data_IF_987908049901
#
_entry.id   IF_987908049901
#
_cell.length_a   1.000
_cell.length_b   1.000
_cell.length_c   1.000
_cell.angle_alpha   90.00
_cell.angle_beta   90.00
_cell.angle_gamma   90.00
#
_symmetry.space_group_name_H-M   'P 1'
#
loop_
_entity.id
_entity.type
_entity.pdbx_description
1 polymer ?
#
# COMPACT_ATOMS: atom_id res chain seq x y z
N UNK A 1 10.53 5.07 -9.05
CA UNK A 1 11.23 4.59 -7.70
C UNK A 1 10.86 5.45 -6.61
N UNK A 2 10.59 5.39 -5.64
CA UNK A 2 10.23 5.99 -4.35
C UNK A 2 10.57 5.22 -3.11
N UNK A 3 11.34 6.20 -2.69
CA UNK A 3 12.20 5.25 -1.34
C UNK A 3 11.29 6.30 0.24
N UNK A 4 11.87 5.75 1.15
CA UNK A 4 11.16 6.55 2.35
C UNK A 4 11.86 5.58 3.45
N UNK A 5 11.98 5.94 4.76
CA UNK A 5 12.67 5.07 5.83
C UNK A 5 11.79 3.76 5.96
N UNK A 6 10.73 3.55 5.26
CA UNK A 6 10.12 2.44 5.66
C UNK A 6 9.70 1.81 3.97
N UNK A 7 10.04 1.90 3.20
CA UNK A 7 9.54 1.48 1.80
C UNK A 7 10.96 1.50 0.33
N UNK A 8 11.07 0.89 -0.15
CA UNK A 8 11.69 0.70 -1.54
C UNK A 8 11.29 -0.06 -2.56
N UNK A 9 10.26 1.41 -3.68
CA UNK A 9 9.86 0.47 -4.11
C UNK A 9 9.70 0.78 -5.42
N UNK A 10 9.11 0.33 -6.78
CA UNK A 10 8.97 1.07 -7.88
C UNK A 10 7.42 0.64 -8.24
N UNK A 11 6.64 2.19 -8.11
CA UNK A 11 5.67 2.28 -8.55
C UNK A 11 4.90 3.44 -9.36
N UNK A 12 3.90 2.50 -10.06
CA UNK A 12 3.20 3.47 -11.11
C UNK A 12 2.66 4.94 -10.50
N UNK A 13 1.49 5.91 -11.41
CA UNK A 13 1.00 6.50 -11.09
C UNK A 13 -0.38 5.75 -10.58
N UNK A 14 -1.18 6.21 -9.97
CA UNK A 14 -2.75 5.74 -10.17
C UNK A 14 -3.24 5.30 -10.96
N UNK A 15 -3.89 3.69 -11.33
CA UNK A 15 -4.32 3.26 -12.68
C UNK A 15 -5.79 3.46 -12.52
N UNK A 16 -6.10 3.79 -11.34
CA UNK A 16 -7.55 3.77 -11.18
C UNK A 16 -8.26 4.97 -12.16
N UNK A 17 -7.74 6.17 -11.50
CA UNK A 17 -8.34 7.20 -12.43
C UNK A 17 -7.05 7.70 -13.51
N UNK A 18 -7.44 7.58 -14.61
CA UNK A 18 -6.84 7.46 -16.03
C UNK A 18 -7.12 8.97 -16.48
N UNK A 19 -7.82 9.47 -15.92
CA UNK A 19 -8.99 10.69 -16.84
C UNK A 19 -7.95 11.86 -17.42
N UNK A 20 -6.55 12.10 -16.84
CA UNK A 20 -5.47 12.79 -17.49
C UNK A 20 -4.72 12.23 -19.02
N UNK A 21 -5.17 10.91 -19.66
CA UNK A 21 -4.05 10.50 -20.37
C UNK A 21 -5.17 10.61 -21.49
N UNK A 22 -4.43 11.20 -22.85
CA UNK A 22 -5.06 10.78 -24.19
C UNK A 22 -5.42 9.44 -24.68
N UNK A 23 -6.62 9.62 -25.49
CA UNK A 23 -6.67 8.55 -26.51
C UNK A 23 -5.33 7.20 -26.61
N UNK A 24 -4.39 7.62 -27.34
CA UNK A 24 -3.60 7.11 -27.67
C UNK A 24 -2.71 6.28 -27.03
N UNK A 25 -2.57 7.39 -25.38
CA UNK A 25 -2.01 6.40 -24.50
C UNK A 25 -3.18 5.15 -23.69
N UNK A 26 -4.62 5.48 -23.57
CA UNK A 26 -5.44 4.81 -23.14
C UNK A 26 -5.47 3.44 -24.59
N UNK A 27 -5.24 3.87 -25.28
CA UNK A 27 -5.24 2.41 -26.24
C UNK A 27 -3.97 1.47 -26.17
N UNK A 28 -3.31 1.87 -25.64
CA UNK A 28 -2.08 1.26 -25.08
C UNK A 28 -2.03 0.11 -24.00
N UNK A 29 -3.55 0.66 -23.07
CA UNK A 29 -3.62 -0.19 -22.07
C UNK A 29 -4.91 -0.94 -21.84
N UNK A 30 -5.47 -1.50 -22.57
CA UNK A 30 -6.76 -2.15 -22.63
C UNK A 30 -7.15 -3.44 -22.12
N UNK A 31 -5.98 -4.08 -21.28
CA UNK A 31 -6.10 -5.11 -20.23
C UNK A 31 -6.16 -4.78 -19.38
N UNK A 32 -5.04 -3.47 -18.79
CA UNK A 32 -5.35 -2.54 -17.62
C UNK A 32 -6.59 -2.10 -17.20
N UNK A 33 -7.31 -1.68 -17.99
CA UNK A 33 -8.12 -0.40 -17.97
C UNK A 33 -9.29 -1.75 -18.19
N UNK A 34 -9.46 -3.17 -18.61
CA UNK A 34 -10.54 -4.77 -18.66
C UNK A 34 -10.30 -4.69 -16.76
N UNK A 35 -9.23 -5.17 -16.60
CA UNK A 35 -8.63 -5.39 -15.09
C UNK A 35 -9.06 -4.72 -14.42
N UNK A 36 -8.83 -3.26 -14.31
CA UNK A 36 -9.75 -2.37 -13.57
C UNK A 36 -10.93 -2.40 -13.79
N UNK A 37 -11.74 -2.70 -14.22
CA UNK A 37 -13.20 -2.76 -14.93
C UNK A 37 -13.82 -4.04 -13.82
N UNK A 38 -13.02 -5.12 -14.24
CA UNK A 38 -13.40 -6.43 -13.55
C UNK A 38 -13.29 -6.17 -12.24
N UNK A 39 -11.81 -5.62 -11.59
CA UNK A 39 -11.56 -5.90 -9.78
C UNK A 39 -12.67 -4.33 -9.45
N UNK A 40 -12.94 -3.64 -9.72
CA UNK A 40 -14.08 -2.85 -8.79
C UNK A 40 -15.60 -2.84 -9.75
N UNK A 41 -15.71 -3.28 -10.43
CA UNK A 41 -17.47 -4.03 -11.10
C UNK A 41 -18.06 -4.33 -9.18
N UNK A 42 -19.56 -3.78 -10.06
CA UNK A 42 -20.16 -4.19 -8.16
C UNK A 42 -20.40 -5.65 -7.90
N UNK A 43 -20.21 -6.64 -9.07
CA UNK A 43 -20.24 -8.13 -8.62
C UNK A 43 -19.22 -8.59 -7.87
N UNK A 44 -18.13 -8.08 -8.36
CA UNK A 44 -16.56 -8.80 -7.81
C UNK A 44 -16.54 -7.56 -6.25
N UNK A 45 -16.99 -6.67 -6.08
CA UNK A 45 -17.18 -5.84 -4.73
C UNK A 45 -18.03 -6.57 -3.94
N UNK A 46 -19.47 -6.98 -4.12
CA UNK A 46 -20.16 -7.89 -3.71
C UNK A 46 -19.23 -9.34 -3.18
N UNK A 47 -19.19 -9.71 -3.74
CA UNK A 47 -18.26 -10.98 -3.33
C UNK A 47 -17.11 -10.51 -2.39
N UNK A 48 -16.21 -9.92 -2.87
CA UNK A 48 -15.06 -9.73 -1.38
C UNK A 48 -15.54 -9.22 -0.45
N UNK A 49 -17.02 -8.43 -0.30
CA UNK A 49 -17.52 -7.86 1.02
C UNK A 49 -18.49 -9.39 1.84
N UNK A 50 -18.86 -9.99 1.00
CA UNK A 50 -19.65 -11.61 1.18
C UNK A 50 -18.27 -12.70 2.13
N UNK A 51 -17.29 -12.80 1.58
CA UNK A 51 -16.03 -13.56 1.85
C UNK A 51 -15.12 -12.86 3.28
N UNK A 52 -15.29 -11.63 3.00
CA UNK A 52 -14.52 -10.94 4.37
C UNK A 52 -14.97 -10.48 5.62
N UNK A 53 -16.49 -10.20 5.11
CA UNK A 53 -17.03 -9.97 6.26
C UNK A 53 -16.80 -8.05 6.13
N UNK A 54 -16.33 -7.29 5.09
CA UNK A 54 -15.90 -6.02 5.37
C UNK A 54 -17.03 -5.15 5.09
N UNK A 55 -18.35 -5.34 5.11
CA UNK A 55 -19.52 -4.42 4.58
C UNK A 55 -19.53 -3.96 3.52
N UNK A 56 -20.07 -3.14 3.02
CA UNK A 56 -20.31 -2.43 1.56
C UNK A 56 -18.94 -2.16 1.13
N UNK A 57 -18.87 -1.66 -0.14
CA UNK A 57 -17.21 -1.32 -0.51
C UNK A 57 -18.35 -0.23 -1.67
N UNK A 58 -16.94 0.60 -1.62
CA UNK A 58 -17.27 2.04 -2.28
C UNK A 58 -17.65 1.37 -4.07
N UNK A 59 -18.46 1.96 -4.29
CA UNK A 59 -18.39 2.22 -6.28
C UNK A 59 -17.47 3.39 -7.01
N UNK A 60 -17.82 4.47 -6.20
CA UNK A 60 -16.76 5.46 -6.46
C UNK A 60 -15.42 5.80 -6.34
N UNK A 61 -14.89 5.47 -4.71
CA UNK A 61 -13.75 5.72 -4.86
C UNK A 61 -12.41 4.38 -5.02
N UNK A 62 -11.84 4.72 -5.24
CA UNK A 62 -10.32 3.34 -6.14
C UNK A 62 -9.17 4.09 -5.88
N UNK A 63 -8.37 2.81 -5.69
CA UNK A 63 -6.95 2.75 -5.83
C UNK A 63 -6.08 1.56 -6.07
N UNK A 64 -5.66 1.91 -7.50
CA UNK A 64 -5.35 0.71 -8.43
C UNK A 64 -3.38 1.30 -8.22
N UNK A 65 -2.33 0.59 -7.95
CA UNK A 65 -0.82 0.92 -8.86
C UNK A 65 -0.23 -0.57 -9.29
N UNK A 66 0.46 -0.32 -10.39
CA UNK A 66 1.63 -1.46 -10.36
C UNK A 66 2.97 -1.32 -9.52
N UNK A 67 3.35 -2.38 -9.15
CA UNK A 67 4.11 -2.20 -7.98
C UNK A 67 5.47 -3.12 -8.48
N UNK A 68 6.54 -2.75 -8.21
CA UNK A 68 7.61 -3.47 -9.00
C UNK A 68 8.33 -3.08 -7.87
N UNK A 69 9.16 -5.09 -7.19
CA UNK A 69 10.17 -4.30 -6.58
C UNK A 69 11.26 -5.57 -7.64
N UNK A 70 12.28 -5.34 -7.11
CA UNK A 70 14.07 -5.48 -7.41
C UNK A 70 14.95 -5.98 -5.92
N UNK A 71 15.56 -6.37 -6.35
CA UNK A 71 16.60 -6.73 -5.27
C UNK A 71 16.65 -5.64 -4.71
N UNK A 72 16.91 -5.68 -3.04
CA UNK A 72 16.62 -4.23 -2.05
C UNK A 72 15.18 -3.85 -1.70
N UNK A 73 14.33 -3.97 -3.32
CA UNK A 73 13.14 -2.98 -2.20
C UNK A 73 12.19 -4.12 -1.32
N UNK A 74 11.46 -3.35 -0.64
CA UNK A 74 10.59 -3.70 0.88
C UNK A 74 9.71 -2.83 0.78
N UNK A 75 8.94 -3.05 1.79
CA UNK A 75 7.85 -2.40 2.41
C UNK A 75 7.72 -3.14 4.04
N UNK A 76 8.18 -2.05 5.07
CA UNK A 76 8.03 -2.73 6.00
C UNK A 76 6.51 -2.81 7.02
N UNK A 77 6.69 -3.28 8.23
CA UNK A 77 5.39 -3.34 9.07
C UNK A 77 4.78 -2.64 8.81
N UNK A 78 3.22 -2.48 8.58
CA UNK A 78 2.29 -1.12 9.06
C UNK A 78 0.82 -1.92 8.83
N UNK A 79 0.10 -1.16 8.98
CA UNK A 79 -1.44 -1.75 8.48
C UNK A 79 -2.49 -1.03 7.71
N UNK A 80 -1.89 -0.66 7.04
CA UNK A 80 -2.65 0.64 5.84
C UNK A 80 -3.42 1.17 6.43
N UNK A 81 -3.94 1.34 7.21
CA UNK A 81 -4.98 2.24 7.73
C UNK A 81 -4.89 3.46 7.98
N UNK A 82 -5.55 4.12 6.33
CA UNK A 82 -5.20 5.78 6.10
C UNK A 82 -6.56 5.65 5.20
N UNK A 83 -6.82 7.02 5.52
CA UNK A 83 -8.24 7.44 5.07
C UNK A 83 -9.60 6.50 5.49
N UNK A 84 -10.19 5.76 4.30
CA UNK A 84 -11.43 5.22 3.86
C UNK A 84 -10.94 4.22 3.32
N UNK A 85 -9.46 3.48 3.53
CA UNK A 85 -9.25 2.09 3.20
C UNK A 85 -10.14 1.33 3.73
N UNK A 86 -10.83 0.01 3.34
CA UNK A 86 -11.28 -0.90 3.98
C UNK A 86 -10.96 -2.45 3.82
N UNK A 87 -10.32 -3.05 2.69
CA UNK A 87 -9.97 -3.79 2.22
C UNK A 87 -8.51 -3.63 0.67
N UNK A 88 -7.33 -4.53 1.34
CA UNK A 88 -6.27 -4.47 0.71
C UNK A 88 -6.51 -5.60 -0.44
N UNK A 89 -6.12 -5.46 -1.35
CA UNK A 89 -5.43 -6.56 -2.32
C UNK A 89 -4.40 -6.74 -3.12
N UNK A 90 -3.44 -7.72 -3.29
CA UNK A 90 -2.46 -8.24 -3.89
C UNK A 90 -2.74 -8.89 -5.12
N UNK A 91 -2.80 -8.62 -6.62
CA UNK A 91 -2.27 -9.21 -7.68
C UNK A 91 -1.14 -9.51 -7.76
N UNK A 92 -0.61 -11.21 -7.86
CA UNK A 92 0.86 -10.84 -8.60
C UNK A 92 0.70 -11.33 -9.95
N UNK A 93 2.01 -10.97 -10.58
CA UNK A 93 1.84 -11.05 -11.71
C UNK A 93 3.56 -10.85 -12.22
N UNK A 94 4.00 -12.26 -11.23
CA UNK A 94 5.65 -12.93 -11.10
C UNK A 94 5.59 -13.18 -12.96
N UNK A 95 6.82 -13.70 -13.04
CA UNK A 95 7.12 -14.32 -14.29
C UNK A 95 6.53 -16.22 -14.32
N UNK A 96 5.10 -16.54 -15.11
CA UNK A 96 4.95 -17.51 -15.34
C UNK A 96 5.92 -18.36 -15.73
N UNK A 97 6.85 -18.78 -16.59
CA UNK A 97 7.38 -19.60 -16.97
C UNK A 97 8.55 -19.76 -16.04
N UNK A 98 9.30 -18.64 -15.03
CA UNK A 98 9.98 -18.91 -14.01
C UNK A 98 9.19 -18.77 -12.50
N UNK A 99 8.90 -19.76 -12.18
CA UNK A 99 8.12 -20.06 -10.75
C UNK A 99 9.01 -19.08 -9.68
N UNK A 100 8.21 -18.23 -8.49
CA UNK A 100 9.02 -17.96 -7.67
C UNK A 100 9.52 -18.31 -6.63
N UNK A 101 10.87 -18.24 -6.13
CA UNK A 101 11.57 -19.19 -5.17
C UNK A 101 11.45 -18.67 -3.73
N UNK A 102 11.26 -19.12 -2.62
CA UNK A 102 11.30 -18.48 -1.34
C UNK A 102 12.26 -17.56 -0.86
N UNK A 103 13.40 -17.89 -1.42
CA UNK A 103 14.82 -18.04 -1.50
C UNK A 103 14.77 -16.30 -1.81
N UNK A 104 14.05 -16.19 -2.73
CA UNK A 104 14.23 -14.65 -3.39
C UNK A 104 14.14 -13.47 -2.27
N UNK A 105 12.96 -14.08 -1.20
CA UNK A 105 11.86 -12.78 -0.71
C UNK A 105 10.95 -12.43 -0.61
N UNK A 106 10.57 -11.31 -0.65
CA UNK A 106 9.14 -10.80 -1.77
C UNK A 106 8.11 -11.29 -0.93
N UNK A 107 8.09 -11.98 0.02
CA UNK A 107 6.43 -12.90 0.64
C UNK A 107 6.29 -11.34 1.17
N UNK A 108 4.65 -11.70 1.15
CA UNK A 108 3.26 -10.69 1.94
C UNK A 108 3.82 -11.83 3.24
N UNK A 109 4.13 -11.02 4.56
CA UNK A 109 4.04 -11.58 5.46
C UNK A 109 3.01 -11.13 6.64
N UNK A 110 2.19 -11.36 6.88
CA UNK A 110 1.13 -10.98 8.71
C UNK A 110 1.36 -11.12 9.92
N UNK A 111 1.40 -10.45 10.82
CA UNK A 111 1.49 -10.22 11.95
C UNK A 111 0.66 -10.61 13.20
N UNK A 112 0.44 -11.70 14.13
CA UNK A 112 -0.07 -11.64 14.91
C UNK A 112 0.18 -10.47 15.39
N UNK A 113 -0.84 -9.60 16.36
CA UNK A 113 -1.05 -8.47 17.65
C UNK A 113 -1.09 -9.02 18.59
N UNK A 114 -0.06 -8.34 19.48
CA UNK A 114 0.36 -8.07 20.89
C UNK A 114 -0.90 -6.97 21.44
N UNK A 115 -1.60 -7.08 23.02
CA UNK A 115 -1.68 -5.73 23.96
C UNK A 115 -0.44 -5.26 24.27
N UNK A 116 0.03 -4.20 24.67
CA UNK A 116 0.74 -3.43 25.05
C UNK A 116 -0.04 -2.57 25.89
N UNK A 117 0.66 -1.66 27.69
CA UNK A 117 -0.02 -0.36 28.07
C UNK A 117 0.72 0.77 27.42
N UNK A 118 0.75 1.74 26.76
CA UNK A 118 1.64 3.11 26.59
C UNK A 118 2.02 3.53 27.65
N UNK A 119 2.52 4.27 27.68
CA UNK A 119 3.51 5.30 28.29
C UNK A 119 2.03 6.44 29.58
N UNK A 120 0.57 6.17 28.56
CA UNK A 120 -0.71 7.07 29.49
C UNK A 120 -1.24 5.48 30.46
N UNK A 121 -0.95 4.11 30.08
CA UNK A 121 -1.42 3.26 30.91
C UNK A 121 -2.61 2.68 29.45
N UNK A 122 -2.73 3.64 28.19
CA UNK A 122 -3.69 2.89 27.80
C UNK A 122 -3.30 1.41 27.36
N UNK A 123 -4.39 0.94 26.56
CA UNK A 123 -4.46 -0.59 25.31
C UNK A 123 -3.82 -0.15 24.31
N UNK A 124 -2.59 -0.57 23.91
CA UNK A 124 -2.24 -0.23 22.60
C UNK A 124 -1.73 -1.91 21.75
N UNK A 125 -2.09 -1.78 20.48
CA UNK A 125 -2.00 -3.05 19.87
C UNK A 125 -0.95 -2.46 19.38
N UNK A 126 0.06 -3.64 18.81
CA UNK A 126 1.65 -3.74 17.95
C UNK A 126 1.56 -5.12 17.34
N UNK A 127 2.42 -4.79 16.15
CA UNK A 127 2.55 -6.41 15.70
C UNK A 127 3.78 -7.15 16.77
N UNK A 128 3.43 -8.54 16.51
CA UNK A 128 4.18 -9.43 17.48
C UNK A 128 5.69 -9.10 16.39
N UNK A 129 6.88 -9.51 16.99
CA UNK A 129 8.25 -9.21 15.92
C UNK A 129 8.24 -11.30 15.44
N UNK A 130 7.21 -11.85 15.59
CA UNK A 130 7.48 -12.90 14.65
C UNK A 130 6.02 -12.90 13.85
N UNK A 131 5.98 -13.22 12.20
CA UNK A 131 4.90 -13.47 11.71
C UNK A 131 4.21 -14.26 11.59
N UNK A 132 2.86 -14.62 11.32
CA UNK A 132 2.17 -15.85 11.43
C UNK A 132 1.96 -16.43 10.25
N UNK A 133 2.35 -15.82 9.06
CA UNK A 133 1.76 -16.06 7.47
C UNK A 133 2.41 -15.82 6.89
N UNK A 134 2.91 -16.37 5.85
CA UNK A 134 4.21 -15.90 5.05
C UNK A 134 3.30 -16.08 3.46
N UNK A 135 3.39 -15.55 2.78
CA UNK A 135 2.46 -15.70 1.39
C UNK A 135 3.49 -14.79 -0.03
N UNK A 136 4.37 -16.18 -0.58
CA UNK A 136 5.19 -15.73 -0.93
C UNK A 136 4.37 -15.09 -2.88
N UNK A 137 5.26 -14.72 -3.71
CA UNK A 137 4.55 -14.31 -4.82
C UNK A 137 4.37 -15.24 -5.75
N UNK A 138 3.03 -15.93 -6.38
CA UNK A 138 2.93 -16.57 -7.43
C UNK A 138 1.91 -16.19 -8.75
N UNK A 139 2.36 -16.21 -9.96
CA UNK A 139 1.87 -15.34 -11.25
C UNK A 139 -0.16 -15.92 -11.08
N UNK A 140 -0.39 -14.93 -10.82
CA UNK A 140 -2.09 -14.88 -11.00
C UNK A 140 -3.08 -15.57 -9.93
N UNK A 141 -1.81 -14.77 -8.37
CA UNK A 141 -2.49 -15.30 -7.37
C UNK A 141 -2.88 -13.60 -7.02
N UNK A 142 -3.93 -13.85 -6.16
CA UNK A 142 -4.88 -12.72 -5.87
C UNK A 142 -4.63 -13.09 -4.00
N UNK A 143 -3.98 -12.15 -3.50
CA UNK A 143 -4.47 -12.10 -1.75
C UNK A 143 -5.31 -10.60 -1.47
N UNK A 144 -5.98 -11.08 -0.62
CA UNK A 144 -6.88 -9.98 -0.12
C UNK A 144 -7.30 -10.17 1.60
N UNK A 145 -6.94 -8.93 2.05
CA UNK A 145 -7.80 -8.85 3.32
C UNK A 145 -8.20 -7.99 4.12
N UNK A 146 -9.06 -7.80 5.17
CA UNK A 146 -9.75 -6.66 5.61
C UNK A 146 -8.19 -5.27 5.79
N UNK A 147 -8.81 -4.05 6.04
CA UNK A 147 -7.71 -3.27 6.44
C UNK A 147 -8.13 -3.09 7.87
N UNK A 148 -7.53 -3.35 9.00
CA UNK A 148 -8.46 -2.93 10.67
C UNK A 148 -7.32 -2.39 11.72
N UNK A 149 -7.65 -1.14 12.12
CA UNK A 149 -6.85 -0.52 12.81
C UNK A 149 -6.29 -1.21 14.04
N UNK A 150 -4.81 -1.21 14.22
CA UNK A 150 -4.02 -2.48 14.82
C UNK A 150 -4.33 -3.39 14.64
N UNK A 151 -4.47 -4.05 14.04
CA UNK A 151 -4.92 -5.66 13.58
C UNK A 151 -4.33 -5.94 12.19
N UNK A 152 -4.36 -5.16 10.74
CA UNK A 152 -3.88 -5.52 9.99
C UNK A 152 -2.36 -5.39 9.50
N UNK A 153 -1.67 -5.88 10.62
CA UNK A 153 0.04 -5.73 10.47
C UNK A 153 0.38 -7.02 9.36
N UNK A 154 0.72 -5.74 8.72
CA UNK A 154 1.89 -6.49 7.25
C UNK A 154 3.21 -6.05 6.67
N UNK A 155 4.14 -6.61 6.26
CA UNK A 155 4.96 -6.54 5.26
C UNK A 155 5.24 -7.12 3.99
N UNK A 156 6.35 -6.44 3.31
CA UNK A 156 6.67 -7.19 1.94
C UNK A 156 7.64 -7.27 2.06
N UNK A 157 8.44 -8.61 2.48
CA UNK A 157 9.90 -9.08 2.99
C UNK A 157 10.86 -8.21 1.73
N UNK A 158 11.83 -8.11 1.81
CA UNK A 158 13.07 -7.56 1.37
C UNK A 158 13.52 -8.80 -0.20
N UNK A 159 13.33 -8.41 -1.38
CA UNK A 159 13.60 -9.02 -2.49
C UNK A 159 15.20 -9.30 -2.36
N UNK A 160 15.51 -10.45 -2.41
CA UNK A 160 16.71 -10.96 -2.75
C UNK A 160 17.61 -11.21 -3.96
N UNK A 161 18.71 -11.29 -3.99
CA UNK A 161 19.48 -12.01 -5.25
C UNK A 161 20.13 -13.06 -4.35
N UNK A 162 19.68 -14.40 -5.10
CA UNK A 162 20.39 -15.48 -4.22
C UNK A 162 22.00 -15.39 -5.02
N UNK A 163 22.61 -15.39 -3.54
CA UNK A 163 24.11 -15.59 -3.86
C UNK A 163 25.12 -16.61 -4.59
N UNK A 164 24.31 -17.70 -4.97
CA UNK A 164 24.95 -18.86 -5.67
C UNK A 164 24.36 -18.58 -7.37
N UNK A 165 23.75 -17.69 -7.76
CA UNK A 165 23.07 -17.72 -8.92
C UNK A 165 24.09 -17.42 -10.06
N UNK A 166 25.03 -18.02 -10.51
CA UNK A 166 25.88 -18.37 -11.69
C UNK A 166 25.25 -17.23 -12.86
N UNK A 167 23.89 -16.88 -12.55
CA UNK A 167 23.37 -15.53 -14.17
C UNK A 167 23.21 -14.64 -13.10
N UNK A 168 23.96 -13.84 -12.89
CA UNK A 168 23.43 -12.55 -12.63
C UNK A 168 23.19 -11.56 -13.16
N UNK A 169 22.83 -12.15 -14.75
CA UNK A 169 22.53 -10.90 -15.44
C UNK A 169 20.86 -11.35 -15.51
N UNK A 170 20.25 -12.48 -15.16
CA UNK A 170 18.66 -12.67 -15.01
C UNK A 170 17.93 -11.80 -13.61
N UNK A 171 17.92 -10.30 -13.78
CA UNK A 171 16.73 -9.04 -13.24
C UNK A 171 15.87 -10.20 -12.06
N UNK A 172 15.51 -10.64 -11.46
CA UNK A 172 14.04 -10.96 -10.98
C UNK A 172 12.97 -9.98 -10.61
N UNK A 173 12.07 -9.93 -10.93
CA UNK A 173 11.18 -8.98 -10.77
C UNK A 173 9.95 -9.47 -10.08
N UNK A 174 9.77 -8.90 -8.91
CA UNK A 174 8.51 -9.15 -8.28
C UNK A 174 7.12 -7.88 -8.64
N UNK A 175 6.31 -8.60 -9.76
CA UNK A 175 5.49 -7.71 -9.69
C UNK A 175 4.10 -7.80 -9.05
N UNK A 176 3.50 -6.86 -8.83
CA UNK A 176 2.15 -7.12 -8.64
C UNK A 176 1.64 -5.94 -9.18
N UNK A 177 0.04 -6.18 -9.55
CA UNK A 177 -0.81 -4.61 -9.21
C UNK A 177 -1.74 -5.07 -7.93
N UNK A 178 -1.58 -3.76 -7.34
CA UNK A 178 -2.05 -3.80 -5.66
C UNK A 178 -3.19 -2.44 -5.29
N UNK A 179 -4.12 -2.27 -4.37
CA UNK A 179 -4.65 -1.12 -4.44
C UNK A 179 -5.39 -1.58 -3.26
N UNK A 180 -6.41 -0.78 -2.98
CA UNK A 180 -7.48 -1.11 -2.19
C UNK A 180 -9.05 -0.53 -2.40
N UNK A 181 -9.67 -1.68 -1.74
CA UNK A 181 -11.51 -1.00 -1.92
C UNK A 181 -11.56 -0.39 -0.45
N UNK A 182 -12.30 0.84 -0.60
CA UNK A 182 -12.63 1.62 0.23
C UNK A 182 -14.37 1.89 0.77
N UNK A 183 -14.84 2.19 2.14
CA UNK A 183 -15.97 1.99 2.65
C UNK A 183 -16.93 3.29 1.73
N UNK A 184 -18.12 2.92 1.69
CA UNK A 184 -18.73 3.69 0.75
C UNK A 184 -18.31 5.45 0.85
N UNK A 185 -18.57 6.22 0.13
CA UNK A 185 -18.28 7.95 -0.15
C UNK A 185 -19.30 8.02 0.11
N UNK A 186 -19.59 9.56 0.33
CA UNK A 186 -20.82 10.54 0.82
C UNK A 186 -22.02 10.21 -0.83
N UNK A 187 -23.11 9.95 -0.53
CA UNK A 187 -24.10 9.53 -1.74
C UNK A 187 -24.00 8.02 -1.89
N UNK A 188 -23.15 7.17 -1.12
CA UNK A 188 -23.26 5.75 -1.78
C UNK A 188 -23.81 5.38 -1.03
N UNK A 189 -25.09 4.52 -1.29
CA UNK A 189 -25.47 3.17 -0.47
C UNK A 189 -24.73 2.23 0.93
N UNK A 190 -24.84 2.68 2.07
CA UNK A 190 -24.13 2.01 3.12
C UNK A 190 -23.43 3.29 3.62
N UNK A 191 -23.03 4.71 3.23
CA UNK A 191 -22.20 5.59 3.96
C UNK A 191 -22.75 6.08 4.98
N UNK A 192 -21.68 6.05 6.04
CA UNK A 192 -22.11 6.57 7.45
C UNK A 192 -21.03 7.61 7.59
N UNK A 193 -21.55 8.54 8.23
CA UNK A 193 -20.88 10.34 8.20
C UNK A 193 -20.06 9.63 9.38
N UNK A 194 -19.00 10.30 9.36
CA UNK A 194 -17.35 9.96 10.65
C UNK A 194 -17.02 9.10 10.91
N UNK A 195 -17.44 8.24 9.64
CA UNK A 195 -16.72 6.61 9.93
C UNK A 195 -15.11 6.69 9.62
N UNK A 196 -14.97 7.59 8.93
CA UNK A 196 -13.94 7.67 8.20
C UNK A 196 -12.52 8.17 9.47
N UNK A 197 -13.08 9.22 9.69
CA UNK A 197 -12.39 9.79 11.27
C UNK A 197 -12.35 8.40 12.41
N UNK A 198 -13.28 8.26 12.33
CA UNK A 198 -13.39 6.96 13.22
C UNK A 198 -12.23 6.41 13.50
N UNK A 199 -12.09 5.81 12.08
CA UNK A 199 -10.89 4.39 11.59
C UNK A 199 -9.44 5.08 11.67
N UNK A 200 -9.53 6.38 11.26
CA UNK A 200 -8.62 7.22 11.42
C UNK A 200 -7.52 6.84 12.67
N UNK A 201 -8.54 7.85 13.10
CA UNK A 201 -8.60 7.69 15.02
C UNK A 201 -7.63 6.17 15.76
N UNK A 202 -7.99 5.46 15.08
CA UNK A 202 -7.72 4.22 15.62
C UNK A 202 -6.31 3.26 14.86
N UNK A 203 -5.72 3.85 13.97
CA UNK A 203 -4.81 3.56 13.34
C UNK A 203 -3.84 3.68 14.05
N UNK A 204 -2.72 2.79 13.65
CA UNK A 204 -1.55 2.49 14.61
C UNK A 204 -0.70 3.61 14.41
N UNK A 205 -0.58 4.42 13.01
CA UNK A 205 0.13 5.84 12.92
C UNK A 205 -0.49 6.70 14.04
N UNK A 206 -1.54 7.34 14.22
CA UNK A 206 -2.38 7.75 15.14
C UNK A 206 -1.92 7.22 16.40
N UNK A 207 -2.08 6.20 16.84
CA UNK A 207 -1.77 5.46 18.05
C UNK A 207 -0.39 6.02 18.74
N UNK A 208 0.72 5.85 17.66
CA UNK A 208 1.89 6.03 17.79
C UNK A 208 2.67 7.41 17.91
N UNK A 209 1.71 8.53 17.46
CA UNK A 209 1.70 9.82 17.80
C UNK A 209 1.19 10.66 18.59
N UNK A 210 0.77 9.57 19.25
CA UNK A 210 -0.36 10.20 20.39
C UNK A 210 -1.62 10.71 20.44
N UNK A 211 -2.54 11.05 20.78
CA UNK A 211 -3.92 11.65 20.38
C UNK A 211 -3.12 13.17 21.25
N UNK A 212 -2.84 13.76 19.40
CA UNK A 212 -3.19 16.03 19.80
C UNK A 212 -2.06 16.33 20.08
N UNK A 213 -0.58 15.53 20.30
CA UNK A 213 0.68 15.98 20.19
C UNK A 213 0.64 16.04 18.40
N UNK A 214 0.32 17.17 17.73
CA UNK A 214 0.84 17.43 16.52
C UNK A 214 2.41 17.98 16.87
N UNK A 215 3.20 17.14 16.54
CA UNK A 215 5.00 17.53 16.44
C UNK A 215 4.56 18.77 15.58
N UNK A 216 4.48 19.81 16.05
CA UNK A 216 4.47 20.79 14.90
C UNK A 216 5.92 21.11 14.44
N UNK A 217 6.23 20.11 13.56
CA UNK A 217 7.94 20.38 13.09
C UNK A 217 7.51 21.58 12.49
N UNK A 218 8.89 22.46 12.60
CA UNK A 218 8.68 24.17 12.47
C UNK A 218 8.76 24.05 10.99
N UNK A 219 7.88 24.27 10.55
CA UNK A 219 8.07 24.72 8.83
C UNK A 219 9.57 25.03 8.94
N UNK A 220 9.49 24.62 7.70
CA UNK A 220 11.43 25.18 7.31
C UNK A 220 11.02 26.86 6.91
N UNK A 221 11.44 27.56 7.27
CA UNK A 221 11.46 28.59 7.45
C UNK A 221 11.98 28.92 5.67
N UNK A 222 10.96 29.83 4.86
CA UNK A 222 11.36 29.92 3.71
C UNK A 222 12.98 30.06 3.48
N UNK A 223 13.66 29.76 2.68
CA UNK A 223 15.09 29.92 2.77
C UNK A 223 14.96 31.11 2.07
N UNK A 224 14.88 32.64 2.08
CA UNK A 224 15.36 33.50 1.29
C UNK A 224 16.71 33.65 0.82
N UNK A 225 16.65 33.39 -1.18
CA UNK A 225 18.13 33.35 -1.56
C UNK A 225 17.97 34.87 -2.03
N UNK A 226 18.98 35.48 -1.16
CA UNK A 226 19.19 36.84 -1.20
C UNK A 226 20.33 37.04 -2.39
N UNK A 227 19.74 37.01 -3.99
CA UNK A 227 20.94 37.42 -4.77
C UNK A 227 21.75 38.14 -4.63
N UNK A 228 23.50 37.45 -4.33
CA UNK A 228 24.51 38.35 -4.15
C UNK A 228 24.57 39.62 -4.85
N UNK A 229 24.83 40.53 -4.32
CA UNK A 229 24.22 41.81 -5.32
C UNK A 229 26.37 41.99 -5.98
N UNK A 230 26.11 42.32 -6.95
CA UNK A 230 27.27 42.08 -8.35
C UNK A 230 27.15 44.09 -7.99
N UNK A 231 28.55 44.07 -6.61
CA UNK A 231 29.52 45.04 -7.15
C UNK A 231 29.96 45.39 -8.39
N UNK A 232 29.35 46.13 -8.81
CA UNK A 232 29.50 46.99 -10.16
C UNK A 232 31.42 47.89 -9.94
N UNK A 233 32.42 46.76 -10.16
CA UNK A 233 33.39 48.15 -10.58
C UNK A 233 33.49 49.16 -11.62
N UNK A 234 32.88 50.26 -11.30
CA UNK A 234 33.66 51.30 -12.54
C UNK A 234 35.10 50.93 -12.88
#
# INVERSE_FOLDING_TARGET
EKETDIYKIFQSGDLANLDGLDDSSLSKLPSVLKLRDAMYSARFREYLSSVTGSGKLSGQKTDMAINVYTEGCHLLCHDDVIGSRRLSYILYLTDPDTPWQAEWGGALRLYPTTTKKDAKGEDVKIPSPDYSLSIPPAFNQLSFFTVQPGESFHDVEEVYHPRDDEDKTKKRVRMAISGWFHIPQEGEDGYEEGLEEKLAERSSLAQLQGRGDIYDLPQPKPVSWEEPEVEGKG
#
